data_IF_349179299824
#
_entry.id   IF_349179299824
#
_cell.length_a   1.000
_cell.length_b   1.000
_cell.length_c   1.000
_cell.angle_alpha   90.00
_cell.angle_beta   90.00
_cell.angle_gamma   90.00
#
_symmetry.space_group_name_H-M   'P 1'
#
loop_
_entity.id
_entity.type
_entity.pdbx_description
1 polymer ?
#
# COMPACT_ATOMS: atom_id res chain seq x y z
N UNK A 1 -37.36 5.88 18.85
CA UNK A 1 -36.93 6.85 19.45
C UNK A 1 -35.86 7.91 18.24
N UNK A 2 -35.79 8.90 18.38
CA UNK A 2 -35.27 9.73 17.37
C UNK A 2 -33.70 10.38 18.92
N UNK A 3 -32.71 9.65 18.38
CA UNK A 3 -31.39 9.64 18.98
C UNK A 3 -31.01 11.10 18.48
N UNK A 4 -31.49 12.13 19.13
CA UNK A 4 -30.65 14.01 18.23
C UNK A 4 -29.43 13.36 18.84
N UNK A 5 -28.34 14.01 17.72
CA UNK A 5 -26.73 14.07 17.72
C UNK A 5 -26.44 15.44 18.46
N UNK A 6 -25.64 14.96 19.84
CA UNK A 6 -25.34 16.27 20.26
C UNK A 6 -23.89 16.91 18.88
N UNK A 7 -24.45 17.85 18.53
CA UNK A 7 -23.59 18.46 17.51
C UNK A 7 -22.05 19.19 18.30
N UNK A 8 -22.63 20.01 19.41
CA UNK A 8 -21.23 20.76 20.36
C UNK A 8 -19.96 19.46 20.42
N UNK A 9 -20.86 18.22 20.92
CA UNK A 9 -20.05 16.96 21.55
C UNK A 9 -18.90 16.42 20.06
N UNK A 10 -20.09 16.67 19.43
CA UNK A 10 -19.37 16.11 17.59
C UNK A 10 -18.46 17.01 17.51
N UNK A 11 -18.11 18.49 16.83
CA UNK A 11 -17.34 19.26 16.83
C UNK A 11 -16.17 18.93 17.82
N UNK A 12 -16.07 19.07 19.20
CA UNK A 12 -14.87 19.03 19.91
C UNK A 12 -14.30 18.45 19.46
N UNK A 13 -14.96 16.60 19.57
CA UNK A 13 -14.43 15.49 19.22
C UNK A 13 -13.73 15.50 18.06
N UNK A 14 -14.56 16.32 16.59
CA UNK A 14 -13.91 16.28 15.52
C UNK A 14 -12.75 17.06 15.18
N UNK A 15 -12.48 18.21 16.34
CA UNK A 15 -11.24 19.17 16.31
C UNK A 15 -10.06 18.41 16.83
N UNK A 16 -10.45 17.62 17.99
CA UNK A 16 -9.81 16.74 18.85
C UNK A 16 -8.79 15.54 17.81
N UNK A 17 -9.90 15.11 17.07
CA UNK A 17 -9.20 13.97 16.23
C UNK A 17 -8.46 14.16 15.34
N UNK A 18 -8.53 15.63 14.68
CA UNK A 18 -7.54 16.44 14.07
C UNK A 18 -6.27 16.96 14.07
N UNK A 19 -6.20 16.89 15.07
CA UNK A 19 -4.90 17.50 16.06
C UNK A 19 -4.17 16.30 16.18
N UNK A 20 -5.32 15.17 16.84
CA UNK A 20 -3.99 14.36 17.35
C UNK A 20 -3.85 13.41 15.98
N UNK A 21 -4.23 13.29 14.88
CA UNK A 21 -3.98 13.08 13.51
C UNK A 21 -2.89 13.48 13.17
N UNK A 22 -2.44 15.34 13.07
CA UNK A 22 -1.42 15.86 12.54
C UNK A 22 -0.40 15.21 13.72
N UNK A 23 -0.42 15.30 14.93
CA UNK A 23 0.91 14.78 15.91
C UNK A 23 1.28 13.40 15.62
N UNK A 24 0.21 12.44 15.29
CA UNK A 24 0.90 11.16 15.02
C UNK A 24 1.32 10.87 13.91
N UNK A 25 0.72 12.37 12.65
CA UNK A 25 1.83 12.03 11.40
C UNK A 25 3.20 12.73 11.36
N UNK A 26 3.23 13.69 12.31
CA UNK A 26 4.92 14.32 12.92
C UNK A 26 5.39 13.39 13.02
N UNK A 27 4.80 12.24 14.45
CA UNK A 27 5.74 11.27 14.97
C UNK A 27 6.01 10.19 13.93
N UNK A 28 5.06 9.82 12.98
CA UNK A 28 5.24 8.90 11.93
C UNK A 28 6.20 8.91 11.18
N UNK A 29 6.99 10.90 10.88
CA UNK A 29 7.38 11.03 10.58
C UNK A 29 9.02 10.56 10.78
N UNK A 30 8.97 11.06 11.89
CA UNK A 30 10.14 11.30 12.62
C UNK A 30 10.67 10.14 12.86
N UNK A 31 9.78 8.64 13.57
CA UNK A 31 9.88 7.50 13.42
C UNK A 31 10.44 6.83 11.81
N UNK A 32 9.85 7.37 11.21
CA UNK A 32 10.46 7.17 9.83
C UNK A 32 11.66 7.33 9.14
N UNK A 33 12.28 9.06 9.78
CA UNK A 33 13.59 9.05 9.75
C UNK A 33 14.73 8.59 10.35
N UNK A 34 14.32 7.68 11.40
CA UNK A 34 15.34 6.47 12.47
C UNK A 34 15.17 5.72 11.41
N UNK A 35 14.72 4.98 10.74
CA UNK A 35 14.93 3.80 9.74
C UNK A 35 15.56 3.93 8.72
N UNK A 36 15.31 5.36 8.38
CA UNK A 36 15.66 6.07 7.40
C UNK A 36 17.50 5.46 6.75
N UNK A 37 17.82 4.71 5.52
CA UNK A 37 19.27 4.00 5.55
C UNK A 37 19.41 2.86 5.79
N UNK A 38 18.16 2.06 6.79
CA UNK A 38 18.53 1.00 7.33
C UNK A 38 18.36 -0.18 6.84
N UNK A 39 19.08 -0.78 6.84
CA UNK A 39 19.15 -2.56 6.08
C UNK A 39 18.99 -3.35 6.94
N UNK A 40 18.26 -3.46 8.47
CA UNK A 40 18.14 -4.43 9.08
C UNK A 40 17.24 -4.16 9.73
N UNK A 41 16.56 -5.56 9.57
CA UNK A 41 15.07 -5.88 10.06
C UNK A 41 14.78 -5.60 11.47
N UNK A 42 13.51 -5.11 11.77
CA UNK A 42 13.83 -4.83 13.67
C UNK A 42 12.31 -5.38 13.96
N UNK A 43 11.80 -6.55 15.22
CA UNK A 43 10.46 -6.82 15.66
C UNK A 43 11.02 -6.31 16.92
N UNK A 44 10.16 -5.50 17.63
CA UNK A 44 10.20 -5.09 19.36
C UNK A 44 8.52 -5.15 19.56
N UNK A 45 8.40 -5.39 20.53
CA UNK A 45 7.36 -5.29 21.45
C UNK A 45 7.20 -4.28 22.38
N UNK A 46 6.06 -3.18 22.35
CA UNK A 46 5.50 -2.33 22.69
C UNK A 46 5.19 -2.38 24.00
N UNK A 47 4.91 -0.96 24.76
CA UNK A 47 4.70 -1.41 26.38
C UNK A 47 2.83 -1.96 26.32
N UNK A 48 2.07 -1.50 25.07
CA UNK A 48 0.80 -1.57 25.30
C UNK A 48 0.45 -2.56 24.51
N UNK A 49 1.77 -3.91 24.18
CA UNK A 49 1.36 -5.64 24.08
C UNK A 49 1.56 -5.39 22.17
N UNK A 50 1.62 -4.29 21.66
CA UNK A 50 1.69 -3.92 19.97
C UNK A 50 2.92 -4.07 19.41
N UNK A 51 3.54 -4.60 18.08
CA UNK A 51 4.64 -4.76 17.82
C UNK A 51 5.20 -3.54 16.82
N UNK A 52 6.54 -2.88 16.58
CA UNK A 52 7.02 -2.34 15.97
C UNK A 52 7.76 -3.25 14.83
N UNK A 53 7.72 -2.88 13.60
CA UNK A 53 7.69 -4.06 13.06
C UNK A 53 8.43 -3.17 11.32
N UNK A 54 10.10 -3.30 11.10
CA UNK A 54 10.41 -3.22 9.62
C UNK A 54 11.36 -3.97 9.48
N UNK A 55 10.64 -4.36 8.33
CA UNK A 55 10.57 -5.95 7.46
C UNK A 55 11.11 -5.41 5.97
N UNK A 56 11.78 -5.78 5.09
CA UNK A 56 11.73 -5.98 3.85
C UNK A 56 10.55 -6.95 3.50
N UNK A 57 9.77 -6.52 2.37
CA UNK A 57 8.73 -7.18 1.67
C UNK A 57 8.75 -7.63 0.32
N UNK A 58 8.56 -8.52 -0.33
CA UNK A 58 8.95 -8.42 -1.96
C UNK A 58 6.95 -7.63 -2.42
N UNK A 59 6.81 -7.07 -3.12
CA UNK A 59 6.00 -6.66 -3.65
C UNK A 59 5.64 -7.21 -4.48
N UNK A 60 3.94 -7.33 -4.76
CA UNK A 60 3.51 -8.38 -5.74
C UNK A 60 3.59 -7.34 -7.01
N UNK A 61 3.73 -8.67 -8.26
CA UNK A 61 4.45 -7.57 -9.42
C UNK A 61 2.67 -6.90 -10.05
N UNK A 62 3.08 -6.07 -10.85
CA UNK A 62 2.40 -4.89 -10.99
C UNK A 62 1.95 -5.56 -12.36
N UNK A 63 0.91 -5.69 -13.17
CA UNK A 63 0.43 -6.26 -14.57
C UNK A 63 0.42 -4.76 -15.06
N UNK A 64 1.16 -4.34 -16.72
CA UNK A 64 1.32 -3.19 -17.30
C UNK A 64 0.11 -3.46 -18.17
N UNK A 65 -0.92 -3.00 -17.58
CA UNK A 65 -2.28 -3.02 -18.62
C UNK A 65 -2.07 -2.25 -19.92
N UNK A 66 -1.40 -0.92 -19.68
CA UNK A 66 -1.31 -0.18 -20.78
C UNK A 66 -0.58 -0.38 -22.09
N UNK A 67 0.51 -1.21 -21.85
CA UNK A 67 1.39 -2.07 -22.48
C UNK A 67 0.49 -3.47 -23.22
N UNK A 68 0.08 -4.29 -22.37
CA UNK A 68 -0.93 -4.65 -22.90
C UNK A 68 -2.05 -4.73 -24.03
N UNK A 69 -2.67 -3.77 -23.37
CA UNK A 69 -3.67 -3.38 -24.56
C UNK A 69 -3.21 -2.54 -25.84
N UNK A 70 -2.18 -2.01 -25.66
CA UNK A 70 -1.40 -1.31 -27.37
C UNK A 70 -0.78 -2.82 -28.01
N UNK A 71 -0.24 -3.90 -27.12
CA UNK A 71 0.10 -4.84 -28.05
C UNK A 71 -1.13 -6.17 -28.53
N UNK A 72 -1.86 -6.69 -27.84
CA UNK A 72 -3.44 -6.68 -28.45
C UNK A 72 -3.84 -6.24 -29.33
N UNK A 73 -4.02 -4.55 -29.34
CA UNK A 73 -4.52 -3.96 -30.35
C UNK A 73 -3.66 -4.03 -31.57
N UNK A 74 -2.31 -3.88 -31.59
CA UNK A 74 -1.38 -4.27 -32.99
C UNK A 74 -1.51 -5.27 -33.57
N UNK A 75 -1.79 -6.76 -32.36
CA UNK A 75 -2.24 -7.99 -33.13
C UNK A 75 -3.48 -8.36 -33.85
N UNK A 76 -4.45 -7.94 -33.10
CA UNK A 76 -5.73 -7.48 -34.09
C UNK A 76 -5.61 -6.83 -35.46
N UNK A 77 -4.80 -5.78 -35.36
CA UNK A 77 -4.79 -5.21 -36.32
C UNK A 77 -3.75 -5.81 -37.57
N UNK A 78 -3.49 -6.65 -37.33
CA UNK A 78 -2.14 -7.37 -38.20
C UNK A 78 -3.33 -8.80 -38.20
N UNK A 79 -4.36 -8.99 -37.42
CA UNK A 79 -5.23 -10.46 -37.87
C UNK A 79 -5.24 -11.46 -37.03
N UNK A 80 -4.03 -11.24 -36.17
CA UNK A 80 -3.51 -12.47 -35.15
C UNK A 80 -4.60 -12.88 -34.22
N UNK A 81 -4.95 -13.43 -33.73
CA UNK A 81 -5.74 -14.13 -33.09
C UNK A 81 -5.14 -15.30 -31.73
N UNK A 82 -5.33 -15.20 -30.85
CA UNK A 82 -4.69 -15.71 -30.05
C UNK A 82 -5.79 -16.61 -28.95
N UNK A 83 -5.45 -17.83 -28.50
CA UNK A 83 -6.33 -18.90 -28.20
C UNK A 83 -6.14 -18.46 -26.44
N UNK A 84 -6.73 -19.26 -25.66
CA UNK A 84 -6.96 -18.85 -23.77
C UNK A 84 -5.74 -18.98 -23.42
N UNK A 85 -4.71 -20.51 -24.00
CA UNK A 85 -3.49 -20.73 -23.14
C UNK A 85 -2.39 -19.45 -23.73
N UNK A 86 -2.46 -18.99 -25.35
CA UNK A 86 -1.97 -18.03 -25.43
C UNK A 86 -1.77 -16.37 -24.87
N UNK A 87 -3.19 -16.34 -24.61
CA UNK A 87 -3.55 -15.13 -23.73
C UNK A 87 -2.97 -15.12 -22.47
N UNK A 88 -2.67 -16.40 -21.53
CA UNK A 88 -2.65 -16.68 -20.07
C UNK A 88 -1.01 -16.21 -20.50
N UNK A 89 -0.36 -16.87 -21.54
CA UNK A 89 1.39 -16.98 -21.43
C UNK A 89 1.68 -15.70 -22.13
N UNK A 90 0.78 -14.77 -22.35
CA UNK A 90 1.04 -13.01 -22.52
C UNK A 90 0.94 -12.34 -21.51
N UNK A 91 0.24 -12.58 -20.29
CA UNK A 91 -0.04 -12.27 -19.52
C UNK A 91 1.07 -12.44 -18.57
N UNK A 92 1.25 -13.21 -18.44
CA UNK A 92 3.15 -13.10 -17.56
C UNK A 92 4.07 -12.50 -18.31
N UNK A 93 4.39 -12.00 -18.99
CA UNK A 93 5.27 -11.16 -19.63
C UNK A 93 4.98 -9.85 -19.38
N UNK A 94 3.67 -8.89 -19.18
CA UNK A 94 3.44 -7.80 -18.94
C UNK A 94 3.12 -7.75 -17.30
N UNK A 95 3.64 -8.63 -16.69
CA UNK A 95 4.06 -8.58 -15.00
C UNK A 95 5.40 -8.04 -14.81
N UNK A 96 5.13 -6.77 -14.31
CA UNK A 96 6.27 -6.31 -13.90
C UNK A 96 6.89 -6.43 -12.50
N UNK A 97 7.86 -7.21 -12.40
CA UNK A 97 8.50 -7.38 -10.92
C UNK A 97 9.07 -6.16 -10.86
N UNK A 98 8.43 -5.94 -9.52
CA UNK A 98 8.86 -4.63 -8.18
C UNK A 98 9.48 -5.02 -7.49
N UNK A 99 10.96 -3.95 -6.89
CA UNK A 99 11.67 -4.12 -6.08
C UNK A 99 11.33 -4.11 -4.68
N UNK A 100 11.97 -5.06 -4.00
CA UNK A 100 12.13 -5.49 -2.69
C UNK A 100 11.81 -3.87 -2.00
N UNK A 101 10.71 -3.72 -1.05
CA UNK A 101 10.43 -2.64 -0.52
C UNK A 101 10.64 -2.42 0.97
N UNK A 102 10.88 -1.70 1.65
CA UNK A 102 11.17 -1.90 3.25
C UNK A 102 10.09 -1.05 4.03
N UNK A 103 9.57 -1.72 4.84
CA UNK A 103 8.41 -1.08 5.52
C UNK A 103 8.39 -1.06 7.22
N UNK A 104 7.98 -0.50 7.25
CA UNK A 104 7.74 0.19 8.89
C UNK A 104 6.12 0.03 9.19
N UNK A 105 6.03 -0.62 10.34
CA UNK A 105 4.59 -0.73 10.90
C UNK A 105 4.44 -0.84 11.97
N UNK A 106 3.57 -0.85 12.83
CA UNK A 106 2.84 -0.73 14.42
C UNK A 106 1.68 -1.50 14.03
N UNK A 107 1.86 -3.39 14.37
CA UNK A 107 1.21 -4.13 14.75
C UNK A 107 0.14 -4.74 15.91
N UNK A 108 -1.14 -4.47 15.76
CA UNK A 108 -1.75 -5.39 17.07
C UNK A 108 -1.07 -6.99 17.18
#
# INVERSE_FOLDING_TARGET
MNTVVDIEKAKLLAERINELKKEASSLTKELKELFKDTNVEVEEILSDGTKLVYKQFKTKPKFDYKSFVAYLLQAVKKGIQYDDNEIDNLLEQFKEERPEKWALKIIK
#
